data_IF_723547842950
#
_entry.id   IF_723547842950
#
_cell.length_a   1.000
_cell.length_b   1.000
_cell.length_c   1.000
_cell.angle_alpha   90.00
_cell.angle_beta   90.00
_cell.angle_gamma   90.00
#
_symmetry.space_group_name_H-M   'P 1'
#
loop_
_entity.id
_entity.type
_entity.pdbx_description
1 polymer ?
#
# COMPACT_ATOMS: atom_id res chain seq x y z
N UNK A 1 0.39 -2.59 -15.31
CA UNK A 1 -0.03 -1.59 -16.04
C UNK A 1 -0.02 -1.91 -17.46
N UNK A 2 1.57 -1.84 -17.65
CA UNK A 2 2.05 -2.20 -19.35
C UNK A 2 1.67 -3.17 -20.14
N UNK A 3 1.08 -4.56 -18.95
CA UNK A 3 0.48 -5.58 -19.65
C UNK A 3 -1.18 -5.29 -19.96
N UNK A 4 -1.57 -4.18 -19.70
CA UNK A 4 -3.15 -4.33 -19.49
C UNK A 4 -3.34 -3.35 -20.95
N UNK A 5 -2.30 -2.13 -20.99
CA UNK A 5 -1.97 -1.85 -22.25
C UNK A 5 -1.41 -2.67 -23.95
N UNK A 6 -1.02 -3.65 -23.54
CA UNK A 6 -0.68 -4.73 -24.64
C UNK A 6 0.56 -4.80 -24.74
N UNK A 7 1.52 -4.23 -23.92
CA UNK A 7 3.20 -4.33 -23.99
C UNK A 7 3.75 -5.48 -23.31
N UNK A 8 4.75 -5.99 -24.16
CA UNK A 8 4.83 -7.71 -23.50
C UNK A 8 5.92 -7.10 -22.36
N UNK A 9 6.01 -7.63 -21.15
CA UNK A 9 6.55 -7.81 -19.89
C UNK A 9 7.58 -8.59 -20.08
N UNK A 10 9.06 -8.60 -19.06
CA UNK A 10 9.45 -9.38 -18.56
C UNK A 10 9.70 -8.63 -17.07
N UNK A 11 9.88 -9.41 -15.98
CA UNK A 11 10.08 -8.82 -15.03
C UNK A 11 11.26 -9.76 -14.24
N UNK A 12 12.28 -8.54 -13.97
CA UNK A 12 13.68 -9.14 -13.47
C UNK A 12 13.56 -8.74 -11.82
N UNK A 13 13.95 -9.97 -11.11
CA UNK A 13 13.61 -9.45 -9.65
C UNK A 13 14.41 -10.55 -8.64
N UNK A 14 15.47 -10.39 -8.13
CA UNK A 14 15.76 -11.58 -7.22
C UNK A 14 15.07 -12.28 -6.08
N UNK A 15 13.76 -11.78 -6.09
CA UNK A 15 13.19 -12.05 -5.13
C UNK A 15 13.39 -12.11 -3.38
N UNK A 16 14.13 -11.41 -2.81
CA UNK A 16 14.62 -11.02 -1.54
C UNK A 16 13.34 -10.80 -0.90
N UNK A 17 13.32 -11.41 0.44
CA UNK A 17 12.81 -11.41 1.26
C UNK A 17 12.06 -10.15 2.38
N UNK A 18 13.19 -9.24 2.16
CA UNK A 18 13.07 -8.13 2.93
C UNK A 18 13.33 -6.79 2.43
N UNK A 19 12.52 -6.35 1.58
CA UNK A 19 12.34 -5.47 0.72
C UNK A 19 11.50 -3.56 1.93
N UNK A 20 11.43 -2.39 0.94
CA UNK A 20 10.29 -1.69 1.27
C UNK A 20 9.01 -1.77 1.01
N UNK A 21 9.00 -2.25 0.05
CA UNK A 21 7.70 -2.86 -0.31
C UNK A 21 6.69 -4.18 0.51
N UNK A 22 7.81 -4.92 0.82
CA UNK A 22 6.99 -5.81 1.83
C UNK A 22 7.11 -5.54 2.86
N UNK A 23 7.55 -4.69 3.49
CA UNK A 23 7.49 -3.98 5.36
C UNK A 23 6.70 -2.93 5.19
N UNK A 24 6.35 -2.20 4.06
CA UNK A 24 5.15 -1.55 4.37
C UNK A 24 3.98 -1.40 4.38
N UNK A 25 3.49 -1.00 5.91
CA UNK A 25 1.63 -1.58 6.21
C UNK A 25 1.05 -1.47 5.49
N UNK A 26 0.78 -0.78 4.38
CA UNK A 26 -0.13 -0.93 3.28
C UNK A 26 -1.49 -0.05 3.83
N UNK A 27 -1.27 0.89 4.78
CA UNK A 27 -2.29 1.21 5.28
C UNK A 27 -3.16 2.50 4.58
N UNK A 28 -4.07 2.88 3.74
CA UNK A 28 -4.59 4.37 3.70
C UNK A 28 -5.38 5.00 4.89
N UNK A 29 -5.03 5.81 5.36
CA UNK A 29 -5.14 6.47 6.43
C UNK A 29 -6.00 8.01 6.01
N UNK A 30 -7.55 8.36 6.10
CA UNK A 30 -8.04 10.00 5.67
C UNK A 30 -7.02 10.94 6.48
N UNK A 31 -6.73 10.92 7.65
CA UNK A 31 -5.95 11.99 8.55
C UNK A 31 -4.75 11.12 8.67
N UNK A 32 -3.53 12.25 8.64
CA UNK A 32 -2.26 12.40 8.60
C UNK A 32 -1.38 12.68 9.72
N UNK A 33 -0.55 12.17 10.10
CA UNK A 33 0.44 13.52 11.11
C UNK A 33 -0.15 13.76 12.52
N UNK A 34 0.43 14.40 13.55
CA UNK A 34 -0.08 14.67 15.03
C UNK A 34 -1.18 15.44 14.96
N UNK A 35 -1.54 16.26 13.81
CA UNK A 35 -2.04 17.42 13.90
C UNK A 35 -3.49 16.89 13.56
N UNK A 36 -3.73 15.40 12.96
CA UNK A 36 -5.05 15.08 12.62
C UNK A 36 -5.55 15.64 11.48
N UNK A 37 -4.71 16.06 10.61
CA UNK A 37 -5.72 17.12 9.18
C UNK A 37 -5.71 16.20 7.63
N UNK A 38 -6.73 15.97 7.30
CA UNK A 38 -7.00 15.20 6.51
C UNK A 38 -6.03 15.47 5.77
N UNK A 39 -5.79 13.72 5.06
CA UNK A 39 -4.44 13.36 3.87
C UNK A 39 -4.24 14.04 2.61
N UNK A 40 -3.58 15.15 1.87
CA UNK A 40 -3.83 15.83 0.39
C UNK A 40 -4.25 14.58 -0.30
N UNK A 41 -5.07 15.22 -1.23
CA UNK A 41 -5.91 14.62 -2.31
C UNK A 41 -6.90 13.40 -1.81
N UNK A 42 -6.94 12.92 -0.72
CA UNK A 42 -7.36 11.67 -0.65
C UNK A 42 -8.85 11.47 -0.98
N UNK A 43 -9.34 12.39 -0.97
CA UNK A 43 -11.09 11.77 -1.78
C UNK A 43 -10.36 10.94 -2.99
N UNK A 44 -9.70 11.90 -4.03
CA UNK A 44 -9.22 11.53 -5.07
C UNK A 44 -8.53 10.39 -5.28
N UNK A 45 -7.78 10.30 -4.15
CA UNK A 45 -6.80 9.04 -4.52
C UNK A 45 -6.90 7.67 -3.89
N UNK A 46 -7.65 7.96 -3.04
CA UNK A 46 -8.79 6.76 -2.02
C UNK A 46 -9.39 6.15 -3.81
N UNK A 47 -10.40 7.00 -3.98
CA UNK A 47 -11.23 5.74 -5.22
C UNK A 47 -10.60 5.58 -6.05
N UNK A 48 -9.20 6.18 -6.61
CA UNK A 48 -8.55 5.30 -7.55
C UNK A 48 -7.85 4.08 -7.07
N UNK A 49 -7.38 4.18 -5.77
CA UNK A 49 -6.58 3.11 -4.56
C UNK A 49 -7.36 1.97 -4.89
N UNK A 50 -8.93 2.37 -4.34
CA UNK A 50 -10.07 1.11 -4.11
C UNK A 50 -10.19 0.27 -5.51
N UNK A 51 -10.05 1.46 -6.90
CA UNK A 51 -10.47 0.66 -8.68
C UNK A 51 -9.65 -0.55 -8.70
N UNK A 52 -8.29 0.43 -8.38
CA UNK A 52 -6.90 -0.33 -8.92
C UNK A 52 -6.73 -1.68 -8.22
N UNK A 53 -6.92 -1.59 -6.59
CA UNK A 53 -6.62 -3.05 -6.50
C UNK A 53 -7.73 -4.02 -6.08
N UNK A 54 -9.29 -3.38 -6.21
CA UNK A 54 -10.30 -4.42 -6.62
C UNK A 54 -9.80 -5.09 -8.03
N UNK A 55 -9.73 -4.13 -9.43
CA UNK A 55 -9.40 -4.57 -10.49
C UNK A 55 -8.57 -5.55 -10.51
N UNK A 56 -7.48 -5.73 -9.62
CA UNK A 56 -6.32 -6.36 -9.55
C UNK A 56 -6.20 -7.52 -8.80
N UNK A 57 -7.37 -7.37 -7.76
CA UNK A 57 -8.08 -8.63 -6.67
C UNK A 57 -8.90 -9.43 -7.75
N UNK A 58 -9.72 -8.84 -8.57
CA UNK A 58 -10.18 -9.39 -9.26
C UNK A 58 -9.63 -10.24 -10.55
N UNK A 59 -8.28 -9.65 -10.88
CA UNK A 59 -7.57 -10.76 -12.04
C UNK A 59 -7.21 -11.47 -11.02
N UNK A 60 -6.38 -11.75 -10.09
CA UNK A 60 -5.74 -12.62 -9.16
C UNK A 60 -6.56 -13.44 -8.68
N UNK A 61 -8.17 -13.64 -8.70
CA UNK A 61 -9.25 -13.78 -7.76
C UNK A 61 -8.47 -13.92 -6.05
N UNK A 62 -8.04 -12.59 -5.89
CA UNK A 62 -7.73 -12.19 -4.22
C UNK A 62 -8.56 -11.35 -3.78
N UNK A 63 -8.34 -11.04 -2.57
CA UNK A 63 -9.40 -9.80 -1.82
C UNK A 63 -8.02 -9.05 -0.79
N UNK A 64 -6.99 -8.19 -2.23
CA UNK A 64 -5.85 -7.79 -1.48
C UNK A 64 -6.37 -6.25 -0.29
N UNK A 65 -7.28 -5.82 -0.79
CA UNK A 65 -7.61 -4.48 -0.25
C UNK A 65 -9.21 -4.39 0.95
N UNK A 66 -8.75 -4.30 2.10
CA UNK A 66 -10.33 -4.27 3.11
C UNK A 66 -10.53 -2.88 4.08
N UNK A 67 -11.40 -2.37 4.03
CA UNK A 67 -11.76 -1.61 4.90
C UNK A 67 -11.54 -1.92 6.22
N UNK A 68 -11.52 -0.86 6.77
CA UNK A 68 -11.35 -1.24 8.49
C UNK A 68 -11.14 0.28 9.45
N UNK A 69 -11.92 0.24 10.73
CA UNK A 69 -11.94 1.52 11.21
C UNK A 69 -10.73 1.27 12.09
N UNK A 70 -9.59 2.50 12.33
CA UNK A 70 -8.79 2.52 13.31
C UNK A 70 -8.58 3.01 14.52
N UNK A 71 -8.14 2.07 15.54
CA UNK A 71 -8.69 2.89 17.15
C UNK A 71 -7.15 4.12 17.44
N UNK A 72 -7.55 4.74 17.57
CA UNK A 72 -6.27 5.82 18.22
C UNK A 72 -6.65 5.60 19.97
N UNK A 73 -5.23 5.34 20.53
CA UNK A 73 -5.08 5.75 21.80
C UNK A 73 -4.13 6.86 22.42
N UNK A 74 -4.93 7.58 22.78
CA UNK A 74 -4.05 9.46 23.04
C UNK A 74 -2.65 8.88 23.85
N UNK A 75 -1.49 9.44 23.85
CA UNK A 75 -0.59 9.44 24.51
C UNK A 75 -0.17 10.44 25.60
N UNK A 76 -0.83 11.65 25.18
CA UNK A 76 -0.94 12.96 26.12
C UNK A 76 -2.85 13.29 25.82
N UNK A 77 -2.60 14.66 27.10
CA UNK A 77 -4.25 15.09 27.01
C UNK A 77 -4.23 16.20 25.62
N UNK A 78 -2.93 16.61 25.52
CA UNK A 78 -3.03 17.96 24.67
C UNK A 78 -2.96 17.36 23.43
N UNK A 79 -2.93 15.83 22.90
CA UNK A 79 -3.15 15.35 21.84
C UNK A 79 -4.72 14.83 21.83
N UNK A 80 -5.19 14.14 22.99
CA UNK A 80 -7.07 14.13 23.07
C UNK A 80 -7.82 16.04 22.59
N UNK A 81 -6.90 16.50 23.31
CA UNK A 81 -7.77 17.50 23.09
C UNK A 81 -7.54 18.21 21.67
N UNK A 82 -6.59 18.28 20.66
CA UNK A 82 -6.36 18.43 19.80
C UNK A 82 -7.73 17.45 18.87
N UNK A 83 -7.36 16.36 19.03
CA UNK A 83 -8.64 15.44 18.14
C UNK A 83 -10.20 15.69 18.18
N UNK A 84 -10.27 16.09 19.76
CA UNK A 84 -11.53 16.71 19.95
C UNK A 84 -12.07 18.09 19.24
N UNK A 85 -11.09 18.84 18.98
CA UNK A 85 -11.40 19.92 18.50
C UNK A 85 -11.42 19.89 16.83
N UNK A 86 -10.75 18.96 16.57
CA UNK A 86 -10.98 18.25 15.04
C UNK A 86 -12.28 18.13 14.64
N UNK A 87 -12.81 17.18 15.79
CA UNK A 87 -13.95 16.83 15.19
C UNK A 87 -15.21 17.67 15.71
N UNK A 88 -14.76 18.83 16.36
CA UNK A 88 -15.96 20.10 16.61
C UNK A 88 -15.52 20.84 15.26
N UNK A 89 -14.40 20.76 14.62
CA UNK A 89 -14.45 21.78 13.46
C UNK A 89 -15.06 20.88 12.22
N UNK A 90 -15.39 19.97 12.51
CA UNK A 90 -16.63 19.30 11.32
C UNK A 90 -15.59 18.30 10.61
N UNK A 91 -14.47 17.31 11.26
CA UNK A 91 -13.67 16.32 10.44
C UNK A 91 -14.71 14.85 10.15
N UNK A 92 -15.03 14.61 9.02
CA UNK A 92 -16.31 13.42 8.93
C UNK A 92 -14.97 11.99 9.13
N UNK A 93 -13.98 11.84 9.35
CA UNK A 93 -13.43 10.97 9.75
C UNK A 93 -12.85 10.40 10.99
N UNK A 94 -13.09 11.55 12.12
CA UNK A 94 -12.58 11.48 13.37
C UNK A 94 -14.14 11.19 14.30
N UNK A 95 -14.20 10.31 15.03
CA UNK A 95 -15.09 9.98 16.43
C UNK A 95 -14.49 9.71 17.76
N UNK A 96 -15.23 10.03 18.72
CA UNK A 96 -14.43 8.98 19.90
C UNK A 96 -15.43 7.87 20.07
N UNK A 97 -15.27 6.71 20.62
CA UNK A 97 -15.26 5.26 21.01
C UNK A 97 -16.25 5.87 22.52
N UNK A 98 -17.67 5.66 21.55
CA UNK A 98 -18.85 5.19 23.07
C UNK A 98 -18.54 4.54 23.93
N UNK A 99 -17.90 3.15 24.10
CA UNK A 99 -17.91 1.94 24.43
C UNK A 99 -16.60 1.49 24.06
N UNK A 100 -15.26 2.39 25.33
CA UNK A 100 -14.49 2.40 25.28
C UNK A 100 -13.64 1.19 26.02
N UNK A 101 -14.09 0.96 27.33
CA UNK A 101 -14.12 0.22 28.32
C UNK A 101 -13.72 -1.30 27.60
N UNK A 102 -14.69 -1.83 26.91
CA UNK A 102 -14.54 -3.05 26.23
C UNK A 102 -12.97 -3.48 25.30
N UNK A 103 -12.10 -2.42 25.39
CA UNK A 103 -10.94 -2.85 25.10
C UNK A 103 -9.55 -2.73 25.73
N UNK A 104 -10.35 -2.31 27.22
CA UNK A 104 -9.23 -2.62 28.12
C UNK A 104 -8.98 -3.75 28.40
N UNK A 105 -9.23 -5.29 28.55
CA UNK A 105 -8.87 -5.89 28.15
C UNK A 105 -7.78 -6.62 27.38
N UNK A 106 -7.88 -5.46 26.46
CA UNK A 106 -6.71 -6.30 25.28
C UNK A 106 -5.32 -4.77 25.44
N UNK A 107 -5.55 -4.05 25.83
CA UNK A 107 -4.89 -2.83 25.86
C UNK A 107 -4.74 -1.71 27.08
N UNK A 108 -3.47 -1.53 27.54
CA UNK A 108 -3.66 -0.53 28.48
C UNK A 108 -3.54 0.59 28.09
N UNK A 109 -4.58 1.62 29.03
CA UNK A 109 -4.64 3.03 28.12
C UNK A 109 -5.75 3.31 29.25
N UNK A 110 -4.92 4.77 29.70
CA UNK A 110 -6.31 6.36 30.20
C UNK A 110 -7.11 6.86 29.09
N UNK A 111 -8.01 7.51 29.94
CA UNK A 111 -8.87 8.17 28.64
C UNK A 111 -9.43 7.78 27.83
N UNK A 112 -9.86 8.24 26.25
CA UNK A 112 -10.83 7.90 25.67
C UNK A 112 -10.03 7.37 24.43
N UNK A 113 -10.93 6.78 23.76
CA UNK A 113 -10.63 6.47 22.34
C UNK A 113 -11.13 7.13 21.18
N UNK A 114 -10.36 7.61 20.31
CA UNK A 114 -10.76 7.64 18.85
C UNK A 114 -10.62 6.95 18.25
N UNK A 115 -11.53 7.09 17.11
CA UNK A 115 -11.30 6.40 16.11
C UNK A 115 -11.32 7.36 14.72
N UNK A 116 -10.52 6.88 13.73
CA UNK A 116 -10.77 7.03 12.18
C UNK A 116 -11.19 6.10 11.78
N UNK A 117 -12.18 6.59 10.41
CA UNK A 117 -12.67 5.57 9.54
C UNK A 117 -13.48 6.86 8.01
N UNK A 118 -13.19 6.09 6.97
CA UNK A 118 -12.98 5.00 6.50
C UNK A 118 -11.09 4.86 6.86
N UNK A 119 -10.48 3.80 7.06
CA UNK A 119 -9.22 3.63 6.57
C UNK A 119 -9.39 1.96 6.14
N UNK A 120 -8.31 2.07 4.96
CA UNK A 120 -7.90 0.79 4.09
C UNK A 120 -7.01 0.27 3.98
N UNK A 121 -6.96 -0.96 4.67
CA UNK A 121 -5.63 -1.84 4.69
C UNK A 121 -5.07 -2.69 3.44
N UNK A 122 -4.06 -2.20 2.75
CA UNK A 122 -3.75 -3.38 1.25
C UNK A 122 -3.06 -4.67 2.16
N UNK A 123 -3.05 -5.37 1.90
CA UNK A 123 -2.81 -6.91 2.39
C UNK A 123 -1.36 -6.59 1.29
N UNK A 124 -0.15 -6.06 1.28
CA UNK A 124 0.76 -5.89 0.30
C UNK A 124 1.70 -7.71 0.39
N UNK A 125 1.98 -8.02 1.02
CA UNK A 125 2.31 -9.58 0.82
C UNK A 125 1.42 -10.54 0.17
N UNK A 126 -0.02 -10.55 0.12
CA UNK A 126 -0.76 -11.16 -0.85
C UNK A 126 -0.60 -10.67 -2.07
N UNK A 127 -0.84 -9.60 -2.43
CA UNK A 127 -0.92 -9.03 -3.15
C UNK A 127 0.48 -9.02 -4.44
N UNK A 128 1.70 -9.04 -3.34
CA UNK A 128 2.98 -9.04 -4.54
C UNK A 128 3.11 -10.46 -4.78
N UNK A 129 3.11 -11.75 -3.75
CA UNK A 129 3.55 -13.12 -4.06
C UNK A 129 2.03 -13.43 -4.93
N UNK A 130 0.65 -12.85 -5.03
CA UNK A 130 -0.11 -13.53 -6.03
C UNK A 130 0.56 -13.13 -7.73
N UNK A 131 0.73 -11.44 -7.71
CA UNK A 131 1.33 -11.30 -8.69
C UNK A 131 2.67 -12.10 -9.11
N UNK A 132 3.86 -11.84 -8.38
CA UNK A 132 5.09 -12.87 -8.49
C UNK A 132 4.33 -14.41 -9.32
N UNK A 133 3.78 -15.15 -8.52
CA UNK A 133 3.46 -16.29 -9.00
C UNK A 133 2.54 -16.38 -10.49
N UNK A 134 1.78 -15.25 -10.64
CA UNK A 134 1.12 -15.57 -12.17
C UNK A 134 2.11 -15.26 -12.93
N UNK A 135 2.99 -14.08 -12.70
CA UNK A 135 4.03 -13.45 -13.57
C UNK A 135 4.94 -14.80 -13.91
N UNK A 136 5.39 -15.59 -13.02
CA UNK A 136 6.03 -16.71 -13.04
C UNK A 136 5.67 -17.77 -14.04
N UNK A 137 4.54 -18.34 -13.83
CA UNK A 137 3.65 -19.21 -14.61
C UNK A 137 3.12 -18.85 -15.91
N UNK A 138 2.92 -17.48 -15.94
CA UNK A 138 2.85 -16.79 -17.54
C UNK A 138 4.32 -16.59 -18.40
N UNK A 139 5.67 -17.22 -17.85
CA UNK A 139 6.55 -16.84 -17.85
C UNK A 139 7.29 -15.34 -18.23
N UNK A 140 6.49 -14.63 -17.67
CA UNK A 140 6.90 -13.02 -17.74
C UNK A 140 8.14 -12.90 -16.79
N UNK A 141 8.63 -13.76 -15.23
CA UNK A 141 9.33 -13.28 -14.81
C UNK A 141 10.68 -14.21 -14.80
N UNK A 142 11.99 -13.40 -14.39
CA UNK A 142 13.02 -14.10 -14.17
C UNK A 142 13.26 -14.07 -12.29
N UNK A 143 13.77 -14.86 -12.15
CA UNK A 143 13.89 -14.74 -10.80
C UNK A 143 15.61 -14.85 -10.87
N UNK A 144 16.22 -13.10 -10.48
CA UNK A 144 17.56 -13.07 -10.80
C UNK A 144 18.12 -11.80 -10.29
N UNK A 145 19.82 -11.91 -9.86
CA UNK A 145 20.22 -10.56 -9.42
C UNK A 145 20.19 -9.85 -10.43
N UNK A 146 20.27 -8.80 -10.73
CA UNK A 146 20.22 -8.06 -11.95
C UNK A 146 21.93 -7.20 -11.97
N UNK A 147 22.34 -7.64 -12.89
CA UNK A 147 23.76 -7.20 -13.21
C UNK A 147 23.73 -6.78 -14.22
N UNK A 148 24.46 -5.43 -13.98
CA UNK A 148 24.76 -3.95 -14.62
C UNK A 148 25.81 -4.10 -15.89
N UNK A 149 26.71 -5.09 -15.25
CA UNK A 149 27.82 -5.45 -16.20
C UNK A 149 27.60 -6.05 -17.75
N UNK A 150 25.98 -6.84 -17.65
CA UNK A 150 25.57 -7.61 -18.33
C UNK A 150 25.04 -6.69 -19.51
N UNK A 151 24.38 -5.84 -19.31
CA UNK A 151 22.99 -4.59 -19.58
C UNK A 151 23.81 -3.68 -21.31
N UNK A 152 23.55 -4.04 -21.95
CA UNK A 152 23.98 -3.17 -23.26
C UNK A 152 22.86 -2.43 -23.52
N UNK A 153 22.76 -1.10 -23.91
CA UNK A 153 21.93 -0.50 -24.34
C UNK A 153 22.59 0.42 -25.54
N UNK A 154 21.71 0.69 -26.58
CA UNK A 154 21.94 1.24 -28.03
C UNK A 154 20.44 1.88 -28.64
N UNK A 155 20.80 2.14 -29.85
CA UNK A 155 19.44 3.58 -30.40
C UNK A 155 18.66 2.16 -30.72
N UNK A 156 18.60 1.04 -30.95
CA UNK A 156 17.70 -0.12 -31.30
C UNK A 156 16.99 -0.69 -30.13
N UNK A 157 17.63 -0.30 -28.62
CA UNK A 157 16.98 -0.90 -27.90
C UNK A 157 18.04 -1.46 -26.51
N UNK A 158 17.76 -2.63 -25.89
CA UNK A 158 18.63 -3.20 -24.70
C UNK A 158 18.70 -4.37 -24.60
N UNK A 159 19.77 -4.59 -24.99
CA UNK A 159 19.92 -6.30 -24.45
C UNK A 159 20.60 -6.51 -22.97
N UNK A 160 19.92 -7.79 -22.58
CA UNK A 160 20.43 -8.35 -21.40
C UNK A 160 20.49 -9.72 -21.21
N UNK A 161 21.65 -10.22 -21.13
CA UNK A 161 22.39 -11.88 -21.32
C UNK A 161 21.32 -11.84 -23.02
N UNK A 162 20.46 -12.77 -23.47
CA UNK A 162 19.63 -13.55 -24.51
C UNK A 162 18.38 -12.77 -24.38
N UNK A 163 18.04 -11.71 -23.54
CA UNK A 163 17.00 -11.17 -23.86
C UNK A 163 16.79 -9.65 -24.48
N UNK A 164 16.47 -9.18 -25.51
CA UNK A 164 16.22 -8.06 -25.90
C UNK A 164 14.61 -7.50 -25.93
N UNK A 165 15.12 -6.01 -25.47
CA UNK A 165 13.93 -5.14 -25.42
C UNK A 165 13.80 -3.77 -26.08
N UNK A 166 12.56 -3.23 -26.49
CA UNK A 166 12.96 -1.68 -26.61
C UNK A 166 13.08 -0.81 -25.72
N UNK A 167 12.77 -1.31 -24.34
CA UNK A 167 13.08 -0.38 -23.50
C UNK A 167 13.41 -1.00 -22.07
N UNK A 168 13.71 -0.63 -20.64
CA UNK A 168 13.96 -1.06 -19.66
C UNK A 168 13.52 0.25 -18.78
N UNK A 169 12.85 -0.20 -17.62
CA UNK A 169 12.78 0.44 -16.56
C UNK A 169 13.00 -0.47 -15.05
N UNK A 170 13.81 0.59 -14.36
CA UNK A 170 14.42 0.21 -13.25
C UNK A 170 13.03 0.54 -12.05
N UNK A 171 12.58 -0.48 -11.24
CA UNK A 171 11.97 -0.04 -10.33
C UNK A 171 12.74 -0.61 -8.91
N UNK A 172 13.77 -0.15 -8.80
CA UNK A 172 15.14 -0.66 -7.45
C UNK A 172 14.90 0.06 -6.21
N UNK A 173 14.12 1.07 -6.46
CA UNK A 173 13.89 1.98 -4.92
C UNK A 173 14.84 2.74 -4.41
#
# INVERSE_FOLDING_TARGET
ELMREGATVLVIDEGRKYTASRTASGLMNPVTGMRFVKTWLYDTLIQAAINTYSSIGHELAIRPLNEYTLLHFFSTSDEEQLFANRIKQGSEFLDFLDDADVWKIYFNYEGKIGYIQPCHLLNISLLLNSWQNKMKNEGHFLEESFDFGKLKINEQGVTYLDIKASKIIFCDG
#
